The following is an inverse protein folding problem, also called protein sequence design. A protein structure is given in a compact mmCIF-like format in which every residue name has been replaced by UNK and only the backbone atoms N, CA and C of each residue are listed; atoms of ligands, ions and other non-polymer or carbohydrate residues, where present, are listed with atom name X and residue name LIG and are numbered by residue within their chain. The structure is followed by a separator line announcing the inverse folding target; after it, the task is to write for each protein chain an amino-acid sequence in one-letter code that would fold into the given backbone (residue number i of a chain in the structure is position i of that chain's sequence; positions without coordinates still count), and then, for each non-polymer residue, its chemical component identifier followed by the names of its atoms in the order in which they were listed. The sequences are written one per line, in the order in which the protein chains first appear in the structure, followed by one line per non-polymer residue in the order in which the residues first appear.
data_IF_482206307632
#
_entry.id   IF_482206307632
#
_cell.length_a   1.000
_cell.length_b   1.000
_cell.length_c   1.000
_cell.angle_alpha   90.00
_cell.angle_beta   90.00
_cell.angle_gamma   90.00
#
_symmetry.space_group_name_H-M   'P 1'
#
loop_
_entity.id
_entity.type
_entity.pdbx_description
1 polymer ?
#
# COMPACT_ATOMS: atom_id res chain seq x y z
N UNK A 1 8.20 27.66 4.81
CA UNK A 1 8.26 27.46 3.96
C UNK A 1 9.36 26.56 3.33
N UNK A 2 10.44 25.75 4.48
CA UNK A 2 11.12 24.67 4.19
C UNK A 2 10.11 23.31 4.07
N UNK A 3 9.43 22.87 4.13
CA UNK A 3 8.51 21.84 4.11
C UNK A 3 7.67 22.08 3.04
N UNK A 4 6.61 23.00 2.60
CA UNK A 4 5.79 23.27 1.68
C UNK A 4 6.95 23.00 0.12
N UNK A 5 8.00 23.67 -0.20
CA UNK A 5 8.93 23.54 -0.59
C UNK A 5 9.29 21.61 -1.18
N UNK A 6 9.17 20.85 -0.35
CA UNK A 6 9.48 19.65 -0.07
C UNK A 6 8.36 18.90 -0.82
N UNK A 7 7.13 19.19 -0.03
CA UNK A 7 5.77 18.69 -1.16
C UNK A 7 6.02 18.86 -2.37
N UNK A 8 6.07 20.03 -2.86
CA UNK A 8 5.86 20.42 -3.69
C UNK A 8 6.82 20.38 -5.39
N UNK A 9 8.22 20.25 -4.51
CA UNK A 9 9.06 19.80 -5.72
C UNK A 9 9.93 18.98 -5.13
N UNK A 10 9.58 18.02 -3.91
CA UNK A 10 10.08 17.00 -3.53
C UNK A 10 11.64 17.15 -2.91
N UNK A 11 12.68 16.21 -2.12
CA UNK A 11 13.34 16.30 -1.50
C UNK A 11 15.02 16.82 -2.73
N UNK A 12 15.40 17.49 -2.09
CA UNK A 12 17.01 17.79 -2.95
C UNK A 12 17.86 16.65 -3.42
N UNK A 13 18.61 16.90 -4.60
CA UNK A 13 18.56 14.99 -4.98
C UNK A 13 19.96 14.88 -4.19
N UNK A 14 20.85 15.89 -3.53
CA UNK A 14 21.92 15.10 -2.36
C UNK A 14 21.31 14.78 -1.10
N UNK A 15 20.72 14.70 -0.93
CA UNK A 15 19.67 14.54 0.26
C UNK A 15 18.74 13.27 -0.09
N UNK A 16 18.52 12.92 -1.30
CA UNK A 16 18.37 11.74 -1.80
C UNK A 16 19.36 10.55 -1.77
N UNK A 17 20.22 11.15 -2.58
CA UNK A 17 21.95 10.61 -2.65
C UNK A 17 22.03 9.82 -1.16
N UNK A 18 22.21 10.62 -0.30
CA UNK A 18 22.61 10.52 0.79
C UNK A 18 21.85 9.47 1.37
N UNK A 19 20.68 9.59 1.64
CA UNK A 19 20.10 8.60 2.50
C UNK A 19 19.89 7.28 1.90
N UNK A 20 19.84 7.11 0.24
CA UNK A 20 20.30 5.88 -0.10
C UNK A 20 21.22 5.25 -0.21
N UNK A 21 22.37 5.96 -0.23
CA UNK A 21 23.77 5.19 0.48
C UNK A 21 23.85 4.79 1.82
N UNK A 22 23.39 5.87 3.01
CA UNK A 22 22.58 4.91 4.35
C UNK A 22 22.09 4.02 4.12
N UNK A 23 20.86 4.05 3.56
CA UNK A 23 20.17 3.18 3.61
C UNK A 23 21.09 1.39 2.72
N UNK A 24 21.77 1.42 2.18
CA UNK A 24 22.74 0.56 1.21
C UNK A 24 23.42 0.36 2.12
N UNK A 25 24.31 0.68 3.12
CA UNK A 25 25.42 0.73 4.00
C UNK A 25 24.41 -0.04 4.77
N UNK A 26 23.47 0.37 5.54
CA UNK A 26 22.18 -0.29 6.27
C UNK A 26 22.14 -1.87 6.44
N UNK A 27 21.70 -2.47 4.91
CA UNK A 27 21.08 -3.22 4.87
C UNK A 27 22.02 -4.41 4.22
N UNK A 28 23.37 -3.69 4.03
CA UNK A 28 24.64 -4.63 3.57
C UNK A 28 25.59 -5.30 4.41
N UNK A 29 25.08 -4.87 6.37
CA UNK A 29 25.42 -5.41 7.44
C UNK A 29 24.50 -6.85 7.48
N UNK A 30 22.84 -6.90 6.69
CA UNK A 30 22.47 -8.01 6.64
C UNK A 30 22.45 -8.84 5.34
N UNK A 31 22.63 -8.26 4.53
CA UNK A 31 22.71 -9.17 3.22
C UNK A 31 24.05 -8.00 2.46
N UNK A 32 25.15 -8.39 2.61
CA UNK A 32 26.48 -7.84 2.05
C UNK A 32 26.67 -7.89 0.60
N UNK A 33 25.96 -8.42 -0.04
CA UNK A 33 26.21 -8.66 -1.41
C UNK A 33 25.36 -7.27 -1.81
N UNK A 34 24.25 -6.68 -1.11
CA UNK A 34 23.60 -5.28 -1.10
C UNK A 34 24.55 -4.16 -1.11
N UNK A 35 25.90 -4.10 -0.85
CA UNK A 35 27.11 -2.94 -0.80
C UNK A 35 27.22 -2.64 -2.65
N UNK A 36 27.02 -3.85 -3.40
CA UNK A 36 27.00 -3.22 -5.19
C UNK A 36 25.84 -2.44 -5.10
N UNK A 37 24.64 -2.54 -4.73
CA UNK A 37 23.56 -1.79 -4.87
C UNK A 37 23.63 0.06 -5.48
N UNK A 38 23.48 0.67 -5.93
CA UNK A 38 23.51 1.70 -6.88
C UNK A 38 21.95 2.87 -6.42
N UNK A 39 22.30 4.31 -6.61
CA UNK A 39 21.00 4.86 -6.72
C UNK A 39 20.03 4.58 -7.69
N UNK A 40 19.10 4.03 -7.50
CA UNK A 40 18.02 4.16 -9.30
C UNK A 40 17.10 4.42 -8.86
N UNK A 41 16.47 5.91 -9.84
CA UNK A 41 15.82 6.45 -10.24
C UNK A 41 14.81 6.95 -9.36
N UNK A 42 13.54 7.89 -9.13
CA UNK A 42 12.90 9.04 -8.31
C UNK A 42 12.47 8.25 -7.30
N UNK A 43 12.47 8.42 -5.70
CA UNK A 43 12.21 8.21 -4.62
C UNK A 43 11.22 8.11 -4.88
N UNK A 44 10.31 6.89 -4.13
CA UNK A 44 9.15 6.52 -3.89
C UNK A 44 8.87 7.56 -2.38
N UNK A 45 7.18 8.42 -3.03
CA UNK A 45 6.67 9.38 -1.98
C UNK A 45 6.07 7.76 -0.90
N UNK A 46 6.93 7.76 0.24
CA UNK A 46 6.80 6.64 0.90
C UNK A 46 5.27 6.37 1.25
N UNK A 47 4.77 5.14 2.11
CA UNK A 47 3.81 4.60 2.54
C UNK A 47 3.74 5.35 3.56
N UNK A 48 2.60 5.57 4.01
CA UNK A 48 2.18 6.71 5.24
C UNK A 48 2.47 5.76 6.41
N UNK A 49 3.33 5.91 7.11
CA UNK A 49 3.30 5.25 8.46
C UNK A 49 2.15 5.58 9.33
N UNK A 50 1.61 4.30 9.66
CA UNK A 50 0.66 4.89 10.49
C UNK A 50 1.24 5.09 12.13
N UNK A 51 0.96 6.03 12.95
CA UNK A 51 1.74 6.03 14.16
C UNK A 51 0.98 4.81 15.12
N UNK A 52 2.08 4.50 15.90
CA UNK A 52 1.74 3.41 16.67
C UNK A 52 2.20 1.77 16.68
N UNK A 53 2.52 1.37 17.97
CA UNK A 53 2.99 -0.36 17.09
C UNK A 53 2.37 -1.56 17.36
N UNK A 54 0.86 -0.91 17.56
CA UNK A 54 -0.11 -1.51 16.58
C UNK A 54 0.05 -2.11 15.45
N UNK A 55 0.72 -3.21 14.78
CA UNK A 55 0.20 -3.56 13.48
C UNK A 55 -1.01 -4.34 13.00
N UNK A 56 -2.01 -4.17 14.18
CA UNK A 56 -3.29 -4.53 13.00
C UNK A 56 -3.72 -3.49 12.80
N UNK A 57 -3.59 -2.29 13.02
CA UNK A 57 -4.45 -0.83 12.80
C UNK A 57 -3.82 -0.85 11.01
N UNK A 58 -3.19 -1.36 10.48
CA UNK A 58 -2.91 -1.54 9.04
C UNK A 58 -3.42 -2.27 8.17
N UNK A 59 -4.74 -3.28 8.32
CA UNK A 59 -5.79 -3.36 7.65
C UNK A 59 -6.94 -3.03 8.08
N UNK A 60 -8.02 -2.36 7.06
CA UNK A 60 -9.01 -1.45 7.32
C UNK A 60 -9.69 -2.53 8.55
N UNK A 61 -9.97 -2.10 10.11
CA UNK A 61 -10.76 -2.30 10.25
C UNK A 61 -11.76 -1.38 10.65
N UNK A 62 -12.66 -1.78 11.59
CA UNK A 62 -14.18 -1.28 11.80
C UNK A 62 -14.27 -1.41 13.15
N UNK A 63 -14.14 0.31 13.94
CA UNK A 63 -14.40 0.39 15.78
C UNK A 63 -16.55 0.39 15.67
N UNK A 64 -16.60 -0.24 16.23
CA UNK A 64 -18.05 0.39 16.72
C UNK A 64 -18.07 1.17 18.12
N UNK A 65 -18.42 1.91 18.01
CA UNK A 65 -18.55 2.96 19.06
C UNK A 65 -20.02 3.39 19.76
N UNK A 66 -20.39 4.05 20.67
CA UNK A 66 -21.53 4.14 21.38
C UNK A 66 -22.45 4.70 20.24
N UNK A 67 -23.99 4.63 20.54
CA UNK A 67 -24.83 5.48 19.39
C UNK A 67 -24.87 4.87 17.87
N UNK A 68 -24.19 3.72 17.68
CA UNK A 68 -24.95 3.35 16.53
C UNK A 68 -24.15 3.55 15.55
N UNK A 69 -22.81 4.27 15.87
CA UNK A 69 -21.27 4.88 15.18
C UNK A 69 -20.51 3.82 14.81
N UNK A 70 -20.11 3.79 13.42
CA UNK A 70 -18.89 2.71 13.47
C UNK A 70 -18.04 4.14 12.46
N UNK A 71 -16.46 3.76 12.72
CA UNK A 71 -15.68 4.29 11.91
C UNK A 71 -15.18 3.28 11.54
N UNK A 72 -14.60 3.61 9.96
CA UNK A 72 -13.67 3.02 9.16
C UNK A 72 -12.41 3.60 9.01
N UNK A 73 -10.90 3.04 8.94
CA UNK A 73 -9.97 3.33 8.45
C UNK A 73 -9.49 2.67 7.61
N UNK A 74 -9.43 3.36 5.98
CA UNK A 74 -9.13 1.97 5.09
C UNK A 74 -7.52 2.41 4.75
N UNK A 75 -6.67 1.69 4.59
CA UNK A 75 -5.48 2.07 4.36
C UNK A 75 -4.78 1.47 3.60
N UNK A 76 -5.84 0.32 2.49
CA UNK A 76 -5.46 0.16 0.94
C UNK A 76 -6.60 -0.62 0.57
N UNK A 77 -7.05 0.29 -0.85
CA UNK A 77 -8.42 -0.33 -1.32
C UNK A 77 -9.13 -1.90 -1.53
N UNK A 78 -8.06 -2.72 -1.32
CA UNK A 78 -8.67 -4.21 -1.19
C UNK A 78 -9.16 -4.52 0.37
N UNK A 79 -8.89 -3.86 1.53
CA UNK A 79 -9.48 -3.94 2.14
C UNK A 79 -11.18 -3.01 3.12
N UNK A 80 -11.26 -2.41 2.02
CA UNK A 80 -12.38 -1.62 1.63
C UNK A 80 -14.08 -2.72 1.99
N UNK A 81 -13.84 -3.41 1.10
CA UNK A 81 -14.79 -4.45 1.40
C UNK A 81 -15.03 -5.72 2.57
N UNK A 82 -14.17 -6.00 2.61
CA UNK A 82 -13.70 -6.84 4.04
C UNK A 82 -13.93 -5.35 5.38
N UNK A 83 -13.76 -4.29 5.72
CA UNK A 83 -14.84 -3.74 6.37
C UNK A 83 -16.27 -3.36 6.41
N UNK A 84 -16.41 -3.14 4.85
CA UNK A 84 -18.01 -3.00 4.45
C UNK A 84 -19.12 -4.24 5.07
N UNK A 85 -18.22 -5.39 4.88
CA UNK A 85 -18.87 -6.70 5.00
C UNK A 85 -18.58 -7.06 6.81
N UNK A 86 -18.26 -6.44 7.77
CA UNK A 86 -17.97 -6.20 9.26
C UNK A 86 -19.14 -5.10 9.68
N UNK A 87 -19.54 -4.40 9.34
CA UNK A 87 -21.02 -3.58 9.22
C UNK A 87 -22.16 -4.14 8.90
N UNK A 88 -21.95 -5.24 7.46
CA UNK A 88 -23.18 -5.91 7.33
C UNK A 88 -23.64 -7.14 8.41
N UNK A 89 -22.61 -7.49 8.80
CA UNK A 89 -22.80 -8.50 9.87
C UNK A 89 -22.86 -8.18 11.18
N UNK A 90 -22.56 -6.94 11.81
CA UNK A 90 -22.40 -6.63 13.06
C UNK A 90 -23.85 -5.59 12.78
N UNK A 91 -24.42 -4.62 12.31
CA UNK A 91 -25.61 -4.11 12.33
C UNK A 91 -26.92 -5.35 11.09
N UNK A 92 -26.56 -6.49 11.40
CA UNK A 92 -27.28 -7.31 10.47
C UNK A 92 -27.96 -6.73 9.33
N UNK A 93 -27.47 -6.00 8.32
CA UNK A 93 -27.33 -5.68 6.90
C UNK A 93 -28.24 -6.38 6.22
N UNK A 94 -28.50 -7.89 6.24
CA UNK A 94 -28.37 -8.50 5.30
C UNK A 94 -28.54 -10.36 6.03
N UNK A 95 -29.37 -10.16 6.67
CA UNK A 95 -29.75 -11.83 7.85
C UNK A 95 -29.56 -12.56 6.70
N UNK A 96 -30.30 -12.94 5.78
CA UNK A 96 -30.09 -14.15 4.63
C UNK A 96 -29.05 -14.45 4.15
N UNK A 97 -28.08 -13.50 4.25
CA UNK A 97 -26.81 -13.88 3.45
C UNK A 97 -26.29 -15.25 4.28
N UNK A 98 -25.72 -16.29 2.82
CA UNK A 98 -24.71 -17.15 3.24
C UNK A 98 -23.66 -16.55 2.91
N UNK A 99 -22.52 -17.39 3.72
CA UNK A 99 -21.21 -16.96 3.78
C UNK A 99 -20.12 -17.09 2.29
N UNK A 100 -20.42 -16.25 1.64
CA UNK A 100 -19.60 -15.89 0.19
C UNK A 100 -17.91 -15.54 0.26
N UNK A 101 -17.73 -16.15 -0.77
CA UNK A 101 -16.25 -14.77 -0.60
C UNK A 101 -16.57 -13.83 -0.77
N UNK A 102 -15.22 -12.97 -0.76
CA UNK A 102 -15.33 -11.23 -1.18
C UNK A 102 -15.51 -11.40 -2.58
N UNK A 103 -14.84 -12.16 -3.34
CA UNK A 103 -14.81 -12.53 -4.83
C UNK A 103 -15.82 -12.65 -5.28
N UNK A 104 -16.70 -13.68 -5.05
CA UNK A 104 -18.23 -14.20 -5.08
C UNK A 104 -19.05 -13.42 -4.93
N UNK A 105 -19.31 -11.94 -3.94
CA UNK A 105 -20.05 -10.94 -3.92
C UNK A 105 -19.74 -10.04 -4.23
N UNK A 106 -18.59 -9.79 -5.23
CA UNK A 106 -18.00 -8.61 -5.65
C UNK A 106 -17.38 -9.04 -6.75
N UNK A 107 -18.03 -9.47 -7.94
CA UNK A 107 -17.30 -10.02 -9.07
C UNK A 107 -17.10 -9.12 -9.75
N UNK A 108 -17.07 -7.89 -9.68
CA UNK A 108 -16.27 -6.53 -10.29
C UNK A 108 -15.13 -6.66 -10.28
N UNK A 109 -14.67 -6.85 -8.53
CA UNK A 109 -13.32 -6.72 -8.83
C UNK A 109 -12.63 -8.01 -8.82
N UNK A 110 -13.13 -8.64 -9.49
CA UNK A 110 -12.17 -9.65 -10.23
C UNK A 110 -12.23 -9.89 -11.49
N UNK A 111 -12.76 -8.28 -11.89
CA UNK A 111 -12.92 -8.01 -13.50
C UNK A 111 -11.28 -8.14 -14.53
N UNK A 112 -10.77 -8.37 -13.94
CA UNK A 112 -8.77 -8.29 -14.52
C UNK A 112 -7.99 -9.29 -13.49
N UNK A 113 -7.94 -10.04 -14.65
CA UNK A 113 -6.27 -11.05 -14.75
C UNK A 113 -5.62 -10.27 -13.71
N UNK A 114 -4.47 -11.15 -12.89
CA UNK A 114 -3.42 -10.68 -12.51
C UNK A 114 -2.23 -10.56 -13.41
N UNK A 115 -2.15 -10.82 -14.74
CA UNK A 115 -1.84 -10.42 -16.08
C UNK A 115 -1.80 -8.82 -16.11
N UNK A 116 -3.41 -9.02 -16.67
CA UNK A 116 -3.72 -7.33 -17.02
C UNK A 116 -3.78 -6.53 -15.82
N UNK A 117 -3.79 -6.96 -14.67
CA UNK A 117 -2.89 -5.54 -13.63
C UNK A 117 -1.48 -5.65 -13.34
N UNK A 118 -0.54 -6.06 -13.68
CA UNK A 118 0.54 -6.67 -13.84
C UNK A 118 1.08 -5.16 -15.16
N UNK A 119 0.78 -5.93 -15.81
CA UNK A 119 1.20 -4.69 -17.29
C UNK A 119 0.53 -3.39 -17.32
N UNK A 120 -0.64 -3.35 -16.55
CA UNK A 120 -1.04 -1.92 -16.18
C UNK A 120 -0.11 -0.74 -15.16
N UNK A 121 0.11 -2.04 -14.16
CA UNK A 121 1.41 -1.63 -12.90
C UNK A 121 2.61 -1.02 -13.60
N UNK A 122 2.87 -2.14 -14.48
CA UNK A 122 4.47 -1.82 -15.78
C UNK A 122 3.88 -0.23 -16.25
N UNK A 123 3.02 -0.22 -17.21
CA UNK A 123 3.00 0.98 -17.71
C UNK A 123 2.90 2.12 -17.14
N UNK A 124 2.51 2.07 -15.67
CA UNK A 124 2.10 3.20 -14.91
C UNK A 124 3.78 2.75 -14.34
N UNK A 125 4.42 2.45 -14.12
CA UNK A 125 6.12 2.27 -13.70
C UNK A 125 6.72 3.48 -14.91
N UNK A 126 6.71 2.86 -15.95
CA UNK A 126 7.41 3.76 -17.25
C UNK A 126 6.82 5.07 -17.33
N UNK A 127 5.40 5.30 -17.65
CA UNK A 127 4.94 6.52 -17.31
C UNK A 127 5.51 7.64 -16.26
N UNK A 128 5.74 7.09 -15.30
CA UNK A 128 6.19 8.00 -14.04
C UNK A 128 8.10 7.69 -14.01
N UNK A 129 8.68 7.30 -14.73
CA UNK A 129 10.19 6.89 -14.52
C UNK A 129 10.82 6.21 -13.92
N UNK A 130 9.65 5.02 -13.22
CA UNK A 130 10.42 4.11 -13.01
C UNK A 130 10.68 3.04 -13.37
N UNK A 131 11.68 2.20 -12.96
CA UNK A 131 11.41 0.41 -13.13
C UNK A 131 10.82 -0.39 -13.21
N UNK A 132 10.39 -1.72 -14.31
CA UNK A 132 9.41 -2.17 -14.55
C UNK A 132 9.74 -3.30 -13.11
N UNK A 133 10.78 -3.31 -12.12
CA UNK A 133 11.00 -4.21 -11.73
C UNK A 133 10.03 -3.99 -10.04
N UNK A 134 9.69 -2.67 -10.28
CA UNK A 134 8.87 -2.23 -9.32
C UNK A 134 7.23 -2.79 -9.01
N UNK A 135 6.65 -2.91 -10.56
CA UNK A 135 5.56 -3.72 -10.84
C UNK A 135 5.28 -5.54 -10.91
N UNK A 136 6.46 -5.57 -10.78
CA UNK A 136 5.87 -7.25 -11.07
C UNK A 136 5.73 -7.64 -9.44
N UNK A 137 5.35 -8.49 -10.07
CA UNK A 137 5.55 -9.20 -8.51
C UNK A 137 6.43 -10.67 -8.14
N UNK A 138 7.20 -10.98 -7.13
CA UNK A 138 8.18 -11.51 -7.15
C UNK A 138 7.60 -12.68 -6.07
N UNK A 139 7.99 -13.74 -6.30
CA UNK A 139 8.10 -14.95 -4.97
C UNK A 139 6.33 -15.67 -4.91
N UNK A 140 6.14 -15.75 -6.12
CA UNK A 140 4.68 -17.05 -5.67
C UNK A 140 5.59 -18.35 -5.57
#
# INVERSE_FOLDING_TARGET
MYLQHKIERGWPMSAQQERTVRAIQHMSRFVPSFDNAEFAGKPLFGAQQIPGDDVTLRAADVSFEANQYARLEVVKGSSALRAARQLVAVWQLKPDAGELSIETEHPCSMAFTAQQVEQQAIRLCHARGYPAALAKVYGL
#
